data_IF_947990042789
#
_entry.id   IF_947990042789
#
_cell.length_a   1.000
_cell.length_b   1.000
_cell.length_c   1.000
_cell.angle_alpha   90.00
_cell.angle_beta   90.00
_cell.angle_gamma   90.00
#
_symmetry.space_group_name_H-M   'P 1'
#
loop_
_entity.id
_entity.type
_entity.pdbx_description
1 polymer ?
#
# COMPACT_ATOMS: atom_id res chain seq x y z
N UNK A 1 5.72 -6.54 6.80
CA UNK A 1 4.23 -6.77 6.91
C UNK A 1 3.85 -5.87 5.48
N UNK A 2 2.74 -6.25 4.74
CA UNK A 2 2.52 -5.47 3.50
C UNK A 2 1.07 -4.88 4.06
N UNK A 3 1.34 -3.56 3.72
CA UNK A 3 0.01 -2.41 4.10
C UNK A 3 -0.80 -2.67 2.25
N UNK A 4 -2.10 -3.01 2.14
CA UNK A 4 -2.78 -2.77 1.28
C UNK A 4 -3.98 -1.97 1.23
N UNK A 5 -3.73 -0.82 0.35
CA UNK A 5 -4.96 -0.01 0.34
C UNK A 5 -5.60 -0.17 -1.21
N UNK A 6 -6.73 -0.27 -1.00
CA UNK A 6 -7.68 -1.11 -1.67
C UNK A 6 -8.69 -0.09 -2.75
N UNK A 7 -8.75 1.18 -2.23
CA UNK A 7 -9.65 2.20 -2.89
C UNK A 7 -8.66 3.16 -3.69
N UNK A 8 -9.59 3.49 -5.01
CA UNK A 8 -8.46 4.05 -5.69
C UNK A 8 -9.70 5.79 -5.23
N UNK A 9 -9.30 6.52 -3.90
CA UNK A 9 -9.18 7.53 -3.27
C UNK A 9 -8.24 8.43 -3.14
N UNK A 10 -7.62 8.63 -4.29
CA UNK A 10 -6.42 9.87 -3.70
C UNK A 10 -5.54 10.28 -3.21
N UNK A 11 -7.11 11.04 -2.02
CA UNK A 11 -6.99 11.68 -1.05
C UNK A 11 -6.65 10.88 0.61
N UNK A 12 -7.09 9.84 0.28
CA UNK A 12 -7.35 8.85 1.65
C UNK A 12 -5.69 8.47 1.12
N UNK A 13 -5.25 7.80 0.61
CA UNK A 13 -4.10 7.19 -0.11
C UNK A 13 -2.79 7.79 -0.06
N UNK A 14 -3.08 9.22 -0.22
CA UNK A 14 -2.13 9.89 0.48
C UNK A 14 -1.99 10.45 1.67
N UNK A 15 -3.06 10.45 2.34
CA UNK A 15 -2.83 10.96 3.91
C UNK A 15 -2.00 9.72 4.77
N UNK A 16 -2.50 8.23 4.28
CA UNK A 16 -2.00 7.28 4.98
C UNK A 16 -0.19 7.15 4.41
N UNK A 17 -0.11 7.29 3.08
CA UNK A 17 1.44 7.23 3.38
C UNK A 17 1.90 8.40 3.31
N UNK A 18 1.88 9.66 3.23
CA UNK A 18 2.42 10.61 4.02
C UNK A 18 2.74 10.24 5.81
N UNK A 19 1.54 9.92 6.26
CA UNK A 19 1.99 9.71 7.77
C UNK A 19 2.96 8.56 7.97
N UNK A 20 2.90 7.68 7.26
CA UNK A 20 4.14 6.41 6.80
C UNK A 20 5.17 6.30 6.67
N UNK A 21 5.29 7.70 5.29
CA UNK A 21 6.95 7.94 5.07
C UNK A 21 7.03 8.76 6.34
N UNK A 22 6.58 9.89 6.87
CA UNK A 22 6.95 10.68 7.76
C UNK A 22 7.10 10.58 9.06
N UNK A 23 6.64 9.35 9.24
CA UNK A 23 6.17 9.11 11.35
C UNK A 23 6.76 7.79 11.54
N UNK A 24 6.59 6.87 10.76
CA UNK A 24 6.72 5.09 10.64
C UNK A 24 7.77 4.99 9.91
N UNK A 25 8.43 5.62 8.92
CA UNK A 25 9.21 5.06 7.98
C UNK A 25 10.61 4.54 8.79
N UNK A 26 10.98 4.62 9.64
CA UNK A 26 11.78 4.02 10.51
C UNK A 26 11.72 2.64 11.45
N UNK A 27 10.08 2.11 11.20
CA UNK A 27 9.88 0.39 11.48
C UNK A 27 9.96 0.12 10.18
N UNK A 28 10.88 -1.35 9.58
CA UNK A 28 11.24 -1.88 8.52
C UNK A 28 9.67 -2.79 8.65
N UNK A 29 8.64 -2.68 9.53
CA UNK A 29 7.24 -3.29 8.72
C UNK A 29 6.45 -2.06 8.31
N UNK A 30 6.52 -1.27 8.51
CA UNK A 30 5.19 0.05 7.97
C UNK A 30 5.88 0.64 6.88
N UNK A 31 6.85 0.11 5.72
CA UNK A 31 7.39 0.64 4.36
C UNK A 31 6.84 -0.02 3.58
N UNK A 32 6.07 -1.25 3.20
CA UNK A 32 5.55 -1.78 2.36
C UNK A 32 4.24 -1.65 1.80
N UNK A 33 4.20 -1.09 0.82
CA UNK A 33 2.97 -1.27 0.69
C UNK A 33 2.11 -1.66 -0.88
N UNK A 34 1.07 -1.85 -1.06
CA UNK A 34 0.37 -2.25 -2.52
C UNK A 34 -0.54 -1.60 -2.37
N UNK A 35 -0.68 -0.68 -2.99
CA UNK A 35 -1.93 0.35 -3.44
C UNK A 35 -2.91 0.40 -4.97
N UNK A 36 -4.06 0.76 -4.98
CA UNK A 36 -4.74 0.99 -6.41
C UNK A 36 -4.16 2.19 -6.42
N UNK A 37 -3.61 2.84 -7.55
CA UNK A 37 -3.49 4.20 -7.96
C UNK A 37 -2.06 4.31 -9.33
N UNK A 38 -1.55 5.15 -9.80
CA UNK A 38 -1.05 5.70 -10.35
C UNK A 38 0.52 5.75 -9.70
N UNK A 39 1.68 4.86 -10.92
CA UNK A 39 3.20 4.75 -10.01
C UNK A 39 4.35 6.22 -9.87
N UNK A 40 3.91 6.78 -10.93
CA UNK A 40 4.43 8.20 -11.18
C UNK A 40 3.90 8.91 -10.10
N UNK A 41 2.76 9.02 -9.34
CA UNK A 41 2.63 9.72 -8.57
C UNK A 41 3.14 9.75 -7.29
N UNK A 42 3.13 8.47 -6.76
CA UNK A 42 3.28 8.08 -5.47
C UNK A 42 4.50 7.69 -5.01
N UNK A 43 5.25 7.47 -6.40
CA UNK A 43 6.97 6.89 -5.75
C UNK A 43 7.95 8.30 -5.89
N UNK A 44 7.27 9.57 -6.30
CA UNK A 44 8.37 10.64 -6.34
C UNK A 44 7.71 11.10 -5.23
N UNK A 45 6.53 11.15 -4.38
CA UNK A 45 6.12 11.63 -3.06
C UNK A 45 6.58 11.12 -2.05
N UNK A 46 7.08 9.63 -1.80
CA UNK A 46 7.24 8.82 -0.86
C UNK A 46 8.55 8.32 -1.12
N UNK A 47 9.82 8.93 -0.80
CA UNK A 47 10.43 8.16 -1.01
C UNK A 47 11.28 6.84 0.14
N UNK A 48 10.41 6.96 1.54
CA UNK A 48 11.01 5.98 2.42
C UNK A 48 9.95 4.77 2.75
N UNK A 49 9.39 4.52 1.53
CA UNK A 49 8.28 3.58 1.55
C UNK A 49 8.75 2.99 -0.02
N UNK A 50 8.57 1.55 0.18
CA UNK A 50 8.53 0.37 -1.22
C UNK A 50 6.82 0.25 -1.52
N UNK A 51 6.87 1.22 -2.27
CA UNK A 51 5.18 0.87 -2.63
C UNK A 51 5.54 0.87 -4.57
N UNK A 52 3.93 -0.38 -4.16
CA UNK A 52 3.62 -1.22 -5.44
C UNK A 52 2.15 -0.90 -5.83
N UNK A 53 2.46 -0.47 -6.74
CA UNK A 53 1.43 0.28 -7.51
C UNK A 53 0.42 -0.59 -8.33
N UNK A 54 -0.96 -0.94 -8.65
CA UNK A 54 -1.73 -1.45 -9.48
C UNK A 54 -2.94 -0.87 -10.07
N UNK A 55 -3.21 -1.09 -10.97
CA UNK A 55 -4.06 0.04 -11.73
C UNK A 55 -5.41 -0.48 -11.44
N UNK A 56 -6.30 -1.20 -10.72
CA UNK A 56 -7.45 -1.69 -9.91
C UNK A 56 -7.25 -2.57 -8.95
N UNK A 57 -8.28 -2.53 -8.50
CA UNK A 57 -9.21 -3.03 -7.54
C UNK A 57 -8.44 -4.72 -7.82
N UNK A 58 -9.24 -5.22 -9.04
CA UNK A 58 -8.51 -6.64 -9.47
C UNK A 58 -7.10 -7.01 -9.12
N UNK A 59 -6.53 -6.39 -10.29
CA UNK A 59 -4.93 -6.37 -9.80
C UNK A 59 -3.99 -6.59 -8.88
N UNK A 60 -4.66 -5.68 -8.25
CA UNK A 60 -4.01 -5.46 -6.80
C UNK A 60 -4.77 -7.07 -6.35
N UNK A 61 -5.81 -7.56 -6.07
CA UNK A 61 -6.07 -8.82 -5.49
C UNK A 61 -5.53 -9.76 -6.07
N UNK A 62 -5.71 -9.94 -7.33
CA UNK A 62 -4.52 -10.92 -7.59
C UNK A 62 -3.13 -10.62 -7.26
N UNK A 63 -2.64 -9.95 -6.84
CA UNK A 63 -1.31 -9.64 -6.86
C UNK A 63 -0.72 -10.12 -5.09
N UNK A 64 -1.98 -9.72 -4.28
CA UNK A 64 -2.02 -10.39 -3.03
C UNK A 64 -2.32 -11.87 -2.73
N UNK A 65 -2.86 -12.25 -3.27
CA UNK A 65 -2.90 -14.15 -3.82
C UNK A 65 -2.07 -14.66 -4.19
N UNK A 66 -1.45 -14.04 -5.32
CA UNK A 66 -0.03 -14.37 -5.73
C UNK A 66 1.00 -14.62 -4.68
N UNK A 67 1.02 -13.61 -3.46
CA UNK A 67 2.43 -13.10 -2.94
C UNK A 67 1.65 -14.17 -1.84
N UNK A 68 0.82 -14.31 -1.26
CA UNK A 68 0.17 -15.17 -0.14
C UNK A 68 0.41 -16.28 -0.51
N UNK A 69 0.81 -16.60 -1.74
CA UNK A 69 0.88 -18.29 -2.61
C UNK A 69 2.07 -18.69 -2.16
N UNK A 70 3.05 -17.86 -2.55
CA UNK A 70 4.25 -17.64 -2.48
C UNK A 70 4.78 -17.96 -1.51
N UNK A 71 4.34 -17.08 -0.13
CA UNK A 71 4.94 -17.27 0.96
C UNK A 71 3.82 -16.98 2.03
N UNK A 72 3.53 -18.41 2.76
CA UNK A 72 2.48 -18.28 3.64
C UNK A 72 2.32 -17.97 5.03
N UNK A 73 3.60 -17.39 5.08
CA UNK A 73 4.08 -16.54 6.35
C UNK A 73 3.78 -15.16 5.99
N UNK A 74 3.62 -14.81 5.43
CA UNK A 74 3.30 -13.18 4.57
C UNK A 74 1.75 -12.53 4.87
N UNK A 75 2.22 -11.84 6.15
CA UNK A 75 1.67 -10.89 6.68
C UNK A 75 0.50 -9.91 6.32
N UNK A 76 -0.77 -9.49 5.81
CA UNK A 76 -1.16 -8.02 4.94
C UNK A 76 -1.59 -7.60 6.33
N UNK A 77 -1.66 -6.32 6.22
CA UNK A 77 -2.69 -5.53 6.68
C UNK A 77 -2.96 -4.54 5.99
N UNK A 78 -5.11 -4.67 5.99
CA UNK A 78 -6.01 -4.41 4.96
C UNK A 78 -6.55 -3.06 5.34
N UNK A 79 -6.15 -1.94 4.85
CA UNK A 79 -6.48 -0.31 5.60
C UNK A 79 -7.81 -0.30 4.91
N UNK A 80 -8.82 -0.17 6.49
CA UNK A 80 -10.63 -0.32 5.95
C UNK A 80 -10.60 1.19 5.41
N UNK A 81 -11.44 1.57 4.98
CA UNK A 81 -12.60 3.25 4.28
C UNK A 81 -12.90 3.80 5.66
N UNK A 82 -12.48 4.89 5.58
CA UNK A 82 -13.54 6.14 6.46
C UNK A 82 -14.57 6.39 5.72
N UNK A 83 -15.76 5.58 5.69
CA UNK A 83 -16.74 6.83 5.12
C UNK A 83 -16.90 8.05 5.65
N UNK A 84 -16.78 9.23 5.11
CA UNK A 84 -18.20 10.35 5.78
C UNK A 84 -18.92 10.43 5.46
#
# INVERSE_FOLDING_TARGET
MIHVLGSDIPHHNQTVLRFFNDELAADPQARRFMIVGDEASVRDGYPALDVTCYPGKKSLAQAVIATAKANRQQRFFFHGQFNT
#
